data_IF_305925631739
#
_entry.id   IF_305925631739
#
_cell.length_a   1.000
_cell.length_b   1.000
_cell.length_c   1.000
_cell.angle_alpha   90.00
_cell.angle_beta   90.00
_cell.angle_gamma   90.00
#
_symmetry.space_group_name_H-M   'P 1'
#
loop_
_entity.id
_entity.type
_entity.pdbx_description
1 polymer ?
#
# COMPACT_ATOMS: atom_id res chain seq x y z
N UNK A 1 36.51 32.91 -6.64
CA UNK A 1 35.27 33.23 -6.79
C UNK A 1 34.97 31.92 -7.91
N UNK A 2 34.15 31.35 -7.54
CA UNK A 2 34.44 30.18 -8.36
C UNK A 2 33.45 29.67 -9.59
N UNK A 3 33.94 29.72 -10.97
CA UNK A 3 33.80 30.13 -12.28
C UNK A 3 32.96 27.89 -12.69
N UNK A 4 32.21 27.82 -13.15
CA UNK A 4 31.49 26.94 -13.69
C UNK A 4 31.34 27.01 -14.91
N UNK A 5 31.40 25.75 -15.75
CA UNK A 5 31.23 25.68 -17.21
C UNK A 5 30.53 25.07 -17.14
N UNK A 6 29.44 25.36 -18.24
CA UNK A 6 28.14 24.39 -18.75
C UNK A 6 28.76 23.37 -19.78
N UNK A 7 28.37 21.92 -19.59
CA UNK A 7 28.73 20.61 -20.81
C UNK A 7 27.80 20.16 -20.53
N UNK A 8 26.92 19.53 -21.90
CA UNK A 8 26.02 18.89 -21.61
C UNK A 8 24.99 18.83 -20.52
N UNK A 9 24.29 20.42 -20.83
CA UNK A 9 23.51 20.28 -19.55
C UNK A 9 23.74 20.37 -17.95
N UNK A 10 25.18 19.88 -18.00
CA UNK A 10 25.84 19.69 -16.33
C UNK A 10 26.75 20.93 -16.02
N UNK A 11 26.84 21.74 -15.04
CA UNK A 11 27.63 22.60 -14.96
C UNK A 11 28.97 21.94 -13.81
N UNK A 12 30.01 21.93 -14.41
CA UNK A 12 31.43 21.44 -13.78
C UNK A 12 32.28 22.88 -13.02
N UNK A 13 32.68 22.35 -12.30
CA UNK A 13 33.33 23.60 -11.10
C UNK A 13 34.58 23.33 -11.13
N UNK A 14 35.22 23.87 -11.56
CA UNK A 14 36.89 23.50 -11.59
C UNK A 14 37.61 23.89 -10.33
N UNK A 15 37.81 22.79 -9.46
CA UNK A 15 38.11 23.19 -7.90
C UNK A 15 39.55 22.75 -8.13
N UNK A 16 40.58 23.81 -7.58
CA UNK A 16 42.08 23.94 -8.26
C UNK A 16 42.66 23.12 -6.89
N UNK A 17 41.92 22.26 -6.17
CA UNK A 17 42.63 21.49 -5.59
C UNK A 17 42.39 19.75 -5.75
N UNK A 18 43.95 19.25 -6.06
CA UNK A 18 42.93 17.48 -5.84
C UNK A 18 42.81 17.24 -4.48
N UNK A 19 41.24 17.40 -4.05
CA UNK A 19 40.32 16.97 -3.35
C UNK A 19 40.35 15.46 -3.77
N UNK A 20 40.64 14.70 -3.18
CA UNK A 20 40.60 12.84 -2.85
C UNK A 20 39.00 12.85 -2.40
N UNK A 21 38.53 14.48 -2.89
CA UNK A 21 36.83 13.38 -2.66
C UNK A 21 36.47 12.36 -3.17
N UNK A 22 36.97 11.24 -2.01
CA UNK A 22 36.12 10.33 -2.45
C UNK A 22 34.90 10.13 -2.53
N UNK A 23 34.01 9.71 -3.64
CA UNK A 23 32.30 10.34 -3.28
C UNK A 23 32.06 9.25 -2.49
N UNK A 24 32.20 10.65 -1.22
CA UNK A 24 31.23 10.39 -0.14
C UNK A 24 29.49 9.95 0.01
N UNK A 25 29.29 9.14 -1.07
CA UNK A 25 28.21 8.40 -0.83
C UNK A 25 28.50 7.01 0.24
N UNK A 26 28.23 7.74 1.38
CA UNK A 26 27.99 6.77 2.26
C UNK A 26 27.06 5.92 2.34
N UNK A 27 27.23 4.66 2.72
CA UNK A 27 26.28 3.60 3.26
C UNK A 27 25.17 3.97 3.42
N UNK A 28 25.27 4.74 4.35
CA UNK A 28 23.85 5.62 5.24
C UNK A 28 23.18 6.54 4.12
N UNK A 29 23.20 6.87 3.08
CA UNK A 29 22.89 7.81 1.93
C UNK A 29 22.02 6.41 1.57
N UNK A 30 22.56 5.54 0.97
CA UNK A 30 21.96 4.53 0.01
C UNK A 30 21.08 3.84 1.49
N UNK A 31 20.74 3.92 2.41
CA UNK A 31 19.63 3.27 3.68
C UNK A 31 18.51 4.16 3.45
N UNK A 32 18.87 5.18 3.43
CA UNK A 32 18.08 6.64 3.27
C UNK A 32 17.52 6.52 1.75
N UNK A 33 18.26 6.02 0.63
CA UNK A 33 17.51 6.32 -0.74
C UNK A 33 16.58 5.50 -0.91
N UNK A 34 16.51 4.05 -0.38
CA UNK A 34 15.79 2.58 0.25
C UNK A 34 14.63 3.05 0.70
N UNK A 35 15.08 3.51 1.99
CA UNK A 35 13.95 4.15 2.49
C UNK A 35 12.72 4.88 2.15
N UNK A 36 13.20 6.38 1.16
CA UNK A 36 12.61 6.78 0.56
C UNK A 36 11.70 5.83 -0.79
N UNK A 37 12.27 5.46 -1.25
CA UNK A 37 12.25 4.61 -2.52
C UNK A 37 11.15 3.85 -2.51
N UNK A 38 10.82 3.02 -0.98
CA UNK A 38 10.09 1.73 -1.14
C UNK A 38 8.87 2.84 0.06
N UNK A 39 8.47 3.92 -0.34
CA UNK A 39 7.52 4.54 0.45
C UNK A 39 7.99 4.88 1.94
N UNK A 40 8.73 5.31 2.39
CA UNK A 40 9.35 5.20 3.92
C UNK A 40 9.03 3.68 4.82
N UNK A 41 9.56 2.74 4.15
CA UNK A 41 9.52 1.56 4.86
C UNK A 41 10.30 1.42 5.94
N UNK A 42 10.29 0.96 6.91
CA UNK A 42 11.43 0.38 8.38
C UNK A 42 12.32 -0.09 7.86
N UNK A 43 13.32 0.74 8.19
CA UNK A 43 14.57 -0.10 8.29
C UNK A 43 14.97 -1.47 8.34
N UNK A 44 14.08 -1.98 9.71
CA UNK A 44 14.44 -3.34 9.75
C UNK A 44 13.08 -4.52 8.93
N UNK A 45 12.28 -3.74 8.09
CA UNK A 45 11.40 -4.09 7.25
C UNK A 45 12.62 -4.28 5.67
N UNK A 46 13.06 -3.31 5.27
CA UNK A 46 14.01 -3.50 4.87
C UNK A 46 15.30 -5.16 4.99
N UNK A 47 15.98 -4.65 5.93
CA UNK A 47 16.58 -5.80 6.16
C UNK A 47 15.92 -7.49 6.45
N UNK A 48 14.62 -7.48 6.74
CA UNK A 48 13.95 -9.20 6.31
C UNK A 48 13.37 -9.02 5.18
N UNK A 49 13.27 -7.86 4.06
CA UNK A 49 13.06 -8.41 2.64
C UNK A 49 13.99 -8.95 2.12
N UNK A 50 15.56 -8.94 2.52
CA UNK A 50 16.92 -8.99 1.93
C UNK A 50 17.46 -10.38 3.02
N UNK A 51 17.31 -10.60 4.05
CA UNK A 51 17.34 -11.81 4.63
C UNK A 51 16.81 -12.99 4.23
N UNK A 52 14.97 -12.94 4.06
CA UNK A 52 14.38 -14.06 3.73
C UNK A 52 14.10 -13.88 1.97
N UNK A 53 15.20 -13.61 1.22
CA UNK A 53 15.05 -12.98 -0.08
C UNK A 53 13.76 -12.46 -1.04
N UNK A 54 12.85 -11.84 -0.26
CA UNK A 54 11.16 -11.75 -0.75
C UNK A 54 11.65 -10.62 -2.13
N UNK A 55 12.12 -9.94 -2.31
CA UNK A 55 12.51 -8.99 -3.37
C UNK A 55 13.11 -8.64 -4.05
N UNK A 56 13.24 -8.53 -5.19
CA UNK A 56 14.59 -9.09 -6.24
C UNK A 56 15.12 -7.41 -6.12
N UNK A 57 16.40 -7.05 -6.36
CA UNK A 57 16.40 -5.76 -6.48
C UNK A 57 17.31 -4.48 -5.33
N UNK A 58 17.23 -5.10 -4.43
CA UNK A 58 17.32 -4.31 -3.24
C UNK A 58 19.11 -4.78 -3.30
N UNK A 59 19.75 -3.94 -2.87
CA UNK A 59 21.18 -4.35 -2.42
C UNK A 59 21.69 -4.86 -1.23
N UNK A 60 22.43 -6.01 -1.44
CA UNK A 60 22.14 -6.70 -0.35
C UNK A 60 23.50 -5.86 0.69
N UNK A 61 22.94 -5.38 1.33
CA UNK A 61 23.86 -4.51 2.69
C UNK A 61 22.67 -4.17 3.94
N UNK A 62 23.46 -4.40 4.96
CA UNK A 62 22.49 -3.79 5.82
C UNK A 62 22.03 -2.69 5.91
N UNK A 63 21.00 -2.41 5.91
CA UNK A 63 20.13 -1.08 6.26
C UNK A 63 19.79 -0.34 7.71
N UNK A 64 20.79 0.31 8.02
CA UNK A 64 20.68 1.01 9.45
C UNK A 64 20.33 2.35 9.53
N UNK A 65 19.37 2.48 10.46
CA UNK A 65 18.29 3.61 11.08
C UNK A 65 19.52 4.87 12.23
N UNK A 66 20.12 5.50 11.45
CA UNK A 66 21.08 6.58 12.10
C UNK A 66 20.38 7.83 12.37
N UNK A 67 18.97 8.34 11.82
CA UNK A 67 18.31 9.71 12.33
C UNK A 67 16.98 9.70 12.24
N UNK A 68 16.11 10.22 12.13
CA UNK A 68 15.25 10.31 12.33
C UNK A 68 14.32 10.88 11.16
N UNK A 69 13.64 10.39 10.32
CA UNK A 69 12.80 10.78 8.70
C UNK A 69 11.85 11.89 9.76
N UNK A 70 11.87 13.04 8.86
CA UNK A 70 10.84 14.02 9.39
C UNK A 70 9.28 13.85 8.40
N UNK A 71 9.44 13.55 6.97
CA UNK A 71 8.22 13.12 6.51
C UNK A 71 7.29 11.71 7.28
N UNK A 72 8.17 10.63 7.83
CA UNK A 72 7.94 9.27 8.58
C UNK A 72 7.16 10.01 10.36
N UNK A 73 7.59 11.28 10.41
CA UNK A 73 7.00 12.00 11.87
C UNK A 73 5.95 12.54 11.51
N UNK A 74 5.51 13.30 10.18
CA UNK A 74 4.48 13.91 9.80
C UNK A 74 3.61 13.37 9.44
N UNK A 75 3.59 12.12 8.49
CA UNK A 75 2.57 11.51 7.84
C UNK A 75 2.48 10.17 8.41
N UNK A 76 2.71 9.71 9.52
CA UNK A 76 2.65 8.68 10.38
C UNK A 76 2.29 8.90 11.98
N UNK A 77 0.72 8.85 11.92
CA UNK A 77 0.48 9.71 13.28
C UNK A 77 0.21 7.68 14.04
N UNK A 78 0.75 7.83 15.10
CA UNK A 78 0.57 6.49 15.94
C UNK A 78 -0.65 6.96 16.41
N UNK A 79 -1.43 5.66 16.50
CA UNK A 79 -2.81 5.47 16.64
C UNK A 79 -2.51 4.18 17.67
N UNK A 80 -3.33 4.26 19.19
CA UNK A 80 -2.96 2.78 19.93
C UNK A 80 -3.98 1.50 18.89
N UNK A 81 -3.43 0.96 18.20
CA UNK A 81 -3.60 -0.34 17.68
C UNK A 81 -4.08 -1.38 18.43
N UNK A 82 -5.42 -1.83 18.26
CA UNK A 82 -6.03 -2.69 18.76
C UNK A 82 -5.23 -4.43 18.53
N UNK A 83 -5.02 -5.03 19.91
CA UNK A 83 -4.10 -6.23 19.51
C UNK A 83 -4.59 -6.93 18.17
N UNK A 84 -3.83 -7.51 18.01
CA UNK A 84 -4.23 -8.44 16.17
C UNK A 84 -4.17 -9.92 16.49
N UNK A 85 -5.32 -9.77 16.38
CA UNK A 85 -5.42 -11.81 15.91
C UNK A 85 -5.36 -11.98 15.10
N UNK A 86 -4.01 -12.37 14.94
CA UNK A 86 -3.40 -12.99 13.67
C UNK A 86 -3.72 -14.43 13.66
N UNK A 87 -5.18 -14.86 13.06
CA UNK A 87 -5.84 -16.01 12.92
C UNK A 87 -5.77 -15.56 11.43
N UNK A 88 -4.81 -16.33 10.20
CA UNK A 88 -5.26 -15.97 9.30
C UNK A 88 -6.41 -17.66 8.87
N UNK A 89 -7.51 -17.04 8.79
CA UNK A 89 -8.35 -17.84 8.50
C UNK A 89 -8.64 -19.13 7.10
N UNK A 90 -8.41 -18.64 6.27
CA UNK A 90 -8.17 -18.88 5.08
C UNK A 90 -7.09 -19.98 4.62
N UNK A 91 -6.82 -20.81 3.77
CA UNK A 91 -5.72 -21.75 3.55
C UNK A 91 -5.41 -22.02 2.49
N UNK A 92 -6.21 -20.69 1.20
CA UNK A 92 -5.64 -20.85 -0.18
C UNK A 92 -5.63 -19.21 -0.44
N UNK A 93 -4.86 -19.21 -1.44
CA UNK A 93 -5.35 -17.66 -2.18
C UNK A 93 -7.10 -17.38 -2.81
N UNK A 94 -7.66 -16.10 -2.47
CA UNK A 94 -8.78 -15.92 -2.54
C UNK A 94 -10.05 -17.24 -1.76
N UNK A 95 -9.42 -17.34 -0.91
CA UNK A 95 -10.60 -18.04 0.04
C UNK A 95 -11.67 -17.31 0.70
N UNK A 96 -10.76 -16.09 1.20
CA UNK A 96 -11.49 -15.26 1.76
C UNK A 96 -10.67 -13.87 1.29
N UNK A 97 -11.45 -12.80 0.65
CA UNK A 97 -11.34 -11.51 0.76
C UNK A 97 -12.13 -10.63 1.06
N UNK A 98 -11.38 -9.42 2.28
CA UNK A 98 -11.56 -8.43 3.12
C UNK A 98 -12.04 -7.24 1.79
N UNK A 99 -13.16 -6.20 2.12
CA UNK A 99 -13.23 -5.42 1.27
C UNK A 99 -13.66 -3.83 2.16
N UNK A 100 -13.46 -3.04 1.88
CA UNK A 100 -13.78 -1.70 2.21
C UNK A 100 -13.70 -0.44 1.59
N UNK A 101 -14.94 0.06 1.52
CA UNK A 101 -14.82 1.27 0.72
C UNK A 101 -14.34 2.64 1.35
N UNK A 102 -13.09 2.56 1.35
CA UNK A 102 -12.56 4.20 2.11
C UNK A 102 -12.16 5.61 0.82
N UNK A 103 -13.05 6.00 2.05
CA UNK A 103 -13.16 7.56 1.23
C UNK A 103 -11.79 8.28 1.26
N UNK A 104 -11.31 8.83 -0.05
CA UNK A 104 -9.72 9.57 0.07
C UNK A 104 -10.01 10.97 0.74
N UNK A 105 -8.98 11.90 1.09
CA UNK A 105 -9.05 12.93 1.61
C UNK A 105 -10.57 13.83 0.96
N UNK A 106 -10.49 14.92 1.44
CA UNK A 106 -11.30 15.89 0.93
C UNK A 106 -11.14 16.50 -0.83
N UNK A 107 -10.22 16.29 -1.03
CA UNK A 107 -9.87 16.88 -2.48
C UNK A 107 -9.56 15.26 -3.38
N UNK A 108 -10.48 15.56 -4.54
CA UNK A 108 -10.18 15.00 -5.90
C UNK A 108 -8.80 14.66 -6.39
N UNK A 109 -8.73 12.96 -6.83
CA UNK A 109 -7.75 12.91 -7.02
C UNK A 109 -7.17 13.47 -8.54
N UNK A 110 -6.21 13.65 -9.54
CA UNK A 110 -5.93 13.64 -10.55
C UNK A 110 -6.61 13.17 -12.02
N UNK A 111 -6.97 11.93 -11.66
CA UNK A 111 -8.16 11.36 -12.25
C UNK A 111 -9.40 10.96 -12.46
N UNK A 112 -9.94 12.38 -11.23
CA UNK A 112 -11.21 13.21 -11.30
C UNK A 112 -12.22 11.74 -9.99
N UNK A 113 -11.47 11.07 -9.60
CA UNK A 113 -11.47 9.55 -8.10
C UNK A 113 -11.77 10.06 -7.04
N UNK A 114 -12.46 9.81 -6.46
CA UNK A 114 -13.18 10.38 -4.96
C UNK A 114 -13.44 9.29 -4.05
N UNK A 115 -13.40 7.56 -4.00
CA UNK A 115 -13.35 6.73 -3.54
C UNK A 115 -12.41 6.04 -3.65
N UNK A 116 -11.97 5.11 -2.69
CA UNK A 116 -11.01 3.63 -3.15
C UNK A 116 -11.45 2.34 -2.77
N UNK A 117 -11.76 1.30 -3.30
CA UNK A 117 -12.12 0.07 -2.51
C UNK A 117 -10.54 -0.18 -2.35
N UNK A 118 -10.93 -0.83 -1.45
CA UNK A 118 -9.42 -1.74 -1.20
C UNK A 118 -10.19 -3.36 -0.81
N UNK A 119 -9.36 -4.00 -1.22
CA UNK A 119 -9.98 -5.71 -1.27
C UNK A 119 -8.06 -6.03 -0.91
N UNK A 120 -8.07 -7.19 0.11
CA UNK A 120 -7.28 -7.59 1.13
C UNK A 120 -7.59 -9.35 0.96
N UNK A 121 -6.41 -10.02 0.60
CA UNK A 121 -6.82 -11.36 0.14
C UNK A 121 -6.53 -11.77 1.86
N UNK A 122 -7.16 -12.50 2.37
CA UNK A 122 -6.52 -13.01 4.07
C UNK A 122 -5.45 -13.80 4.01
N UNK A 123 -5.51 -14.79 2.98
CA UNK A 123 -4.21 -16.02 3.33
C UNK A 123 -3.06 -14.80 2.34
N UNK A 124 -2.57 -14.00 1.29
CA UNK A 124 -1.40 -13.91 1.19
C UNK A 124 -1.54 -12.25 1.55
N UNK A 125 -2.03 -11.93 1.94
CA UNK A 125 -2.39 -9.90 2.61
C UNK A 125 -2.06 -9.05 1.24
N UNK A 126 -2.12 -9.54 -0.14
CA UNK A 126 -2.29 -9.36 -1.44
C UNK A 126 -3.55 -8.15 -1.51
N UNK A 127 -2.93 -7.00 -1.75
CA UNK A 127 -4.04 -5.93 -1.72
C UNK A 127 -4.20 -5.14 -3.39
N UNK A 128 -5.62 -5.45 -3.24
CA UNK A 128 -5.68 -4.41 -4.45
C UNK A 128 -6.35 -3.16 -4.14
N UNK A 129 -5.85 -1.73 -4.96
CA UNK A 129 -6.89 -0.78 -4.57
C UNK A 129 -7.20 -0.36 -5.84
N UNK A 130 -8.86 -0.09 -5.80
CA UNK A 130 -9.66 0.24 -6.79
C UNK A 130 -9.84 1.67 -6.94
N UNK A 131 -9.70 2.84 -7.80
CA UNK A 131 -9.88 3.93 -7.56
C UNK A 131 -11.22 4.70 -8.16
N UNK A 132 -11.95 5.21 -7.59
CA UNK A 132 -13.61 5.05 -8.24
C UNK A 132 -14.10 6.53 -8.36
N UNK A 133 -15.03 6.91 -9.36
CA UNK A 133 -15.44 7.98 -9.35
C UNK A 133 -16.86 8.49 -8.26
N UNK A 134 -17.47 7.41 -8.12
CA UNK A 134 -18.82 7.00 -7.33
C UNK A 134 -18.92 5.88 -6.08
N UNK A 135 -19.92 6.00 -5.39
CA UNK A 135 -19.63 4.61 -4.09
C UNK A 135 -20.57 3.69 -5.05
N UNK A 136 -21.50 4.35 -5.99
CA UNK A 136 -21.90 2.87 -6.83
C UNK A 136 -21.04 1.97 -7.66
N UNK A 137 -20.05 3.05 -8.52
CA UNK A 137 -18.99 2.03 -8.75
C UNK A 137 -18.68 0.87 -8.23
N UNK A 138 -18.52 0.66 -6.57
CA UNK A 138 -17.75 -0.06 -6.00
C UNK A 138 -18.19 -1.77 -6.61
N UNK A 139 -18.84 -1.93 -6.62
CA UNK A 139 -19.75 -3.34 -7.04
C UNK A 139 -19.48 -3.51 -8.52
N UNK A 140 -19.29 -2.82 -9.74
CA UNK A 140 -18.98 -2.87 -10.75
C UNK A 140 -17.45 -3.17 -10.69
N UNK A 141 -16.94 -2.30 -10.30
CA UNK A 141 -15.15 -2.39 -10.15
C UNK A 141 -14.99 -3.59 -9.65
N UNK A 142 -15.60 -4.09 -8.33
CA UNK A 142 -15.31 -5.64 -8.01
C UNK A 142 -15.44 -6.30 -8.93
N UNK A 143 -16.40 -7.03 -9.29
CA UNK A 143 -17.10 -7.45 -10.07
C UNK A 143 -15.90 -7.83 -11.68
N UNK A 144 -16.03 -6.84 -12.27
CA UNK A 144 -14.33 -7.18 -12.99
C UNK A 144 -13.78 -7.44 -12.59
N UNK A 145 -13.16 -6.78 -11.15
CA UNK A 145 -11.65 -7.63 -10.76
C UNK A 145 -11.94 -9.35 -10.40
N UNK A 146 -12.72 -9.55 -10.08
CA UNK A 146 -13.24 -10.93 -9.78
C UNK A 146 -13.43 -11.99 -10.82
N UNK A 147 -13.83 -11.58 -11.69
CA UNK A 147 -13.53 -12.10 -12.88
C UNK A 147 -11.95 -12.18 -13.40
N UNK A 148 -10.76 -11.12 -13.62
CA UNK A 148 -9.75 -11.23 -13.86
C UNK A 148 -9.36 -12.25 -12.90
N UNK A 149 -9.64 -12.27 -11.95
CA UNK A 149 -8.62 -13.18 -10.62
C UNK A 149 -8.70 -14.15 -10.98
N UNK A 150 -10.04 -14.55 -10.95
CA UNK A 150 -10.84 -16.24 -11.15
C UNK A 150 -9.70 -16.65 -12.34
N UNK A 151 -10.06 -15.77 -13.48
CA UNK A 151 -9.69 -16.21 -14.65
C UNK A 151 -8.00 -16.59 -14.78
N UNK A 152 -7.41 -15.79 -13.96
CA UNK A 152 -5.77 -15.55 -13.98
C UNK A 152 -5.34 -16.60 -12.61
N UNK A 153 -6.10 -16.88 -12.21
CA UNK A 153 -4.76 -18.01 -11.05
C UNK A 153 -6.03 -19.24 -10.82
N UNK A 154 -7.13 -19.76 -12.16
CA UNK A 154 -7.70 -20.64 -12.38
C UNK A 154 -8.46 -21.10 -10.40
N UNK A 155 -8.70 -20.18 -10.07
CA UNK A 155 -9.08 -20.71 -8.74
C UNK A 155 -10.32 -19.86 -8.24
N UNK A 156 -11.85 -20.80 -7.86
CA UNK A 156 -12.25 -19.84 -7.62
C UNK A 156 -12.90 -18.51 -6.31
N UNK A 157 -13.41 -17.42 -6.18
CA UNK A 157 -12.96 -16.62 -5.10
C UNK A 157 -13.76 -17.68 -3.61
N UNK A 158 -14.01 -18.08 -2.70
CA UNK A 158 -14.39 -18.48 -2.06
C UNK A 158 -15.84 -17.74 -1.20
N UNK A 159 -15.41 -16.52 -0.98
CA UNK A 159 -16.20 -15.76 -0.45
C UNK A 159 -15.71 -14.21 0.01
N UNK A 160 -16.38 -13.65 0.18
CA UNK A 160 -16.04 -11.66 0.36
C UNK A 160 -17.03 -11.38 2.13
N UNK A 161 -15.74 -10.56 2.88
CA UNK A 161 -16.40 -9.89 4.01
C UNK A 161 -16.50 -8.86 3.30
N UNK A 162 -17.28 -7.71 3.94
CA UNK A 162 -17.95 -6.36 3.62
C UNK A 162 -18.87 -5.73 5.31
N UNK A 163 -18.64 -4.02 5.06
CA UNK A 163 -19.28 -3.96 6.06
C UNK A 163 -20.95 -3.89 5.53
N UNK A 164 -21.48 -3.12 6.25
CA UNK A 164 -23.22 -3.00 5.61
C UNK A 164 -22.93 -2.00 4.72
N UNK A 165 -22.30 -1.53 3.92
CA UNK A 165 -22.28 -0.45 3.25
C UNK A 165 -23.83 -0.70 1.80
N UNK A 166 -24.59 -0.09 1.48
CA UNK A 166 -25.82 0.05 0.19
C UNK A 166 -25.41 -0.40 -0.84
N UNK A 167 -23.70 -0.32 -1.06
CA UNK A 167 -22.74 -0.09 -2.54
C UNK A 167 -22.38 -1.76 -2.39
N UNK A 168 -22.56 -2.71 -0.97
CA UNK A 168 -22.47 -4.69 -1.30
C UNK A 168 -23.68 -4.96 -0.84
N UNK A 169 -24.69 -3.91 -0.37
CA UNK A 169 -25.68 -4.93 0.31
C UNK A 169 -26.54 -4.62 -0.63
N UNK A 170 -26.44 -5.47 -1.93
CA UNK A 170 -28.18 -4.49 -2.89
C UNK A 170 -28.11 -6.14 -3.60
N UNK A 171 -29.40 -6.28 -4.58
CA UNK A 171 -29.91 -7.08 -5.16
C UNK A 171 -28.82 -7.48 -6.50
N UNK A 172 -28.49 -6.67 -7.05
CA UNK A 172 -27.42 -7.12 -8.08
C UNK A 172 -26.63 -7.59 -7.42
N UNK A 173 -25.80 -7.10 -6.53
CA UNK A 173 -24.42 -7.93 -5.64
C UNK A 173 -24.92 -9.11 -5.10
N UNK A 174 -26.31 -9.58 -4.71
CA UNK A 174 -26.27 -11.01 -4.04
C UNK A 174 -26.67 -11.93 -5.30
N UNK A 175 -27.25 -11.38 -6.04
CA UNK A 175 -27.66 -12.42 -7.60
C UNK A 175 -26.14 -12.60 -8.17
N UNK A 176 -25.58 -11.90 -8.40
CA UNK A 176 -23.89 -11.75 -8.95
C UNK A 176 -23.41 -13.09 -8.12
N UNK A 177 -22.51 -12.61 -6.72
CA UNK A 177 -22.58 -13.86 -5.65
C UNK A 177 -22.75 -14.93 -5.65
N UNK A 178 -24.33 -15.28 -5.88
CA UNK A 178 -25.08 -16.49 -6.19
C UNK A 178 -24.29 -17.80 -7.20
N UNK A 179 -24.58 -16.33 -8.43
CA UNK A 179 -24.53 -16.97 -10.16
C UNK A 179 -22.66 -17.27 -10.16
N UNK A 180 -21.72 -16.97 -8.60
CA UNK A 180 -20.42 -17.21 -8.93
C UNK A 180 -19.72 -17.92 -7.95
N UNK A 181 -20.81 -18.27 -6.78
CA UNK A 181 -20.85 -19.42 -6.00
C UNK A 181 -19.81 -18.49 -4.44
N UNK A 182 -20.31 -16.95 -4.33
CA UNK A 182 -19.53 -16.69 -3.98
C UNK A 182 -20.38 -16.20 -2.49
N UNK A 183 -19.60 -16.87 -1.05
CA UNK A 183 -20.59 -16.25 0.03
C UNK A 183 -20.13 -15.10 0.52
N UNK A 184 -21.06 -14.45 0.49
CA UNK A 184 -20.73 -12.59 1.07
C UNK A 184 -21.94 -12.54 2.47
N UNK A 185 -20.12 -12.11 2.99
CA UNK A 185 -19.84 -12.25 4.78
C UNK A 185 -20.42 -10.53 5.10
N UNK A 186 -21.35 -10.42 5.99
CA UNK A 186 -21.14 -9.13 5.88
C UNK A 186 -20.70 -8.89 7.74
N UNK A 187 -20.16 -8.03 8.05
CA UNK A 187 -19.10 -7.78 9.41
C UNK A 187 -20.57 -7.60 10.60
N UNK A 188 -20.25 -7.94 11.46
CA UNK A 188 -21.73 -7.51 12.64
C UNK A 188 -21.57 -6.05 12.57
N UNK A 189 -22.64 -5.33 12.83
CA UNK A 189 -22.99 -3.92 13.25
C UNK A 189 -22.29 -3.50 14.72
N UNK A 190 -21.46 -2.82 14.43
CA UNK A 190 -20.37 -2.09 16.10
C UNK A 190 -19.34 -3.27 15.93
N UNK A 191 -19.16 -3.88 15.52
CA UNK A 191 -17.86 -5.13 15.84
C UNK A 191 -16.76 -4.56 14.58
N UNK A 192 -15.81 -3.92 15.06
CA UNK A 192 -14.59 -3.14 14.22
C UNK A 192 -13.91 -3.95 14.09
N UNK A 193 -13.78 -5.11 14.74
CA UNK A 193 -12.69 -6.03 14.95
C UNK A 193 -12.81 -7.40 13.90
N UNK A 194 -13.97 -7.13 13.14
CA UNK A 194 -14.11 -8.19 12.39
C UNK A 194 -13.77 -7.75 10.95
N UNK A 195 -13.76 -6.62 10.61
CA UNK A 195 -13.41 -5.44 9.28
C UNK A 195 -12.05 -5.70 9.71
N UNK A 196 -11.22 -5.96 10.87
CA UNK A 196 -10.13 -4.86 11.31
C UNK A 196 -8.84 -5.49 10.32
N UNK A 197 -8.90 -6.05 9.44
CA UNK A 197 -7.58 -6.61 8.28
C UNK A 197 -7.74 -5.73 7.03
N UNK A 198 -8.57 -5.34 6.66
CA UNK A 198 -8.92 -4.00 5.26
C UNK A 198 -8.95 -2.83 6.19
N UNK A 199 -9.48 -2.52 7.33
CA UNK A 199 -9.35 -1.03 7.97
C UNK A 199 -7.42 -0.47 8.60
N UNK A 200 -7.16 -1.71 8.96
CA UNK A 200 -5.58 -1.46 9.08
C UNK A 200 -4.82 -1.30 7.86
N UNK A 201 -5.52 -1.97 7.27
CA UNK A 201 -4.83 -1.89 5.51
C UNK A 201 -5.16 -0.30 5.18
N UNK A 202 -6.19 -0.16 5.17
CA UNK A 202 -6.65 1.73 4.94
C UNK A 202 -5.98 2.69 5.20
N UNK A 203 -5.84 2.48 6.88
CA UNK A 203 -4.78 3.69 8.16
C UNK A 203 -3.18 2.96 7.18
N UNK A 204 -2.96 1.76 7.10
CA UNK A 204 -1.34 1.79 6.08
C UNK A 204 -1.39 2.84 5.06
N UNK A 205 -2.24 2.11 4.31
CA UNK A 205 -2.20 2.98 2.76
C UNK A 205 -1.93 4.54 2.64
N UNK A 206 -2.97 4.82 3.56
CA UNK A 206 -3.03 6.71 4.04
C UNK A 206 -2.10 7.06 4.65
N UNK A 207 -1.53 6.15 5.55
CA UNK A 207 -0.25 6.78 6.23
C UNK A 207 1.31 6.82 5.04
N UNK A 208 0.77 5.41 4.60
CA UNK A 208 1.83 5.78 3.25
C UNK A 208 1.85 6.99 2.26
N UNK A 209 0.57 7.35 1.77
CA UNK A 209 0.50 8.41 1.07
C UNK A 209 0.91 10.05 1.75
N UNK A 210 0.03 9.96 2.99
CA UNK A 210 0.42 11.17 3.34
C UNK A 210 2.10 11.65 3.75
N UNK A 211 2.69 10.41 4.27
CA UNK A 211 4.21 10.43 4.05
C UNK A 211 4.72 11.03 2.75
N UNK A 212 4.57 10.05 1.65
CA UNK A 212 5.30 10.80 0.07
C UNK A 212 4.91 11.74 0.14
N UNK A 213 3.77 12.50 0.50
CA UNK A 213 2.92 13.75 -0.10
C UNK A 213 4.22 14.63 0.90
N UNK A 214 4.41 14.48 2.28
CA UNK A 214 5.11 15.38 3.26
C UNK A 214 6.44 15.29 2.66
N UNK A 215 7.05 14.46 1.65
CA UNK A 215 8.63 14.52 1.30
C UNK A 215 8.57 16.00 0.18
N UNK A 216 7.26 15.67 -0.62
CA UNK A 216 7.40 16.31 -1.78
C UNK A 216 7.00 17.48 -1.81
N UNK A 217 6.74 18.00 -0.08
CA UNK A 217 5.94 19.79 -0.37
C UNK A 217 7.44 20.54 0.56
#
# INVERSE_FOLDING_TARGET
>A
MLIGKRINNVYLLDIPYPCSIGCLLSKHDESWLWHRRIAHIHMNHLNKLISKDLVIGLPNHKFEKNHICEACQKGKQVKNSFKIKNVVSSLKPLELLHMDLFRPSRTMSLGDNYYALVIVDDFSWYTWTLFLESKSDAFSAFKKLARRLQNTKNSNIGSIKTDHGGEFQNEKSSKFCEKMGILHNFSTPRTPQQNGVVERKNISLEELARTMLSESS
#
